data_IF_637297006208
#
_entry.id   IF_637297006208
#
_cell.length_a   1.000
_cell.length_b   1.000
_cell.length_c   1.000
_cell.angle_alpha   90.00
_cell.angle_beta   90.00
_cell.angle_gamma   90.00
#
_symmetry.space_group_name_H-M   'P 1'
#
loop_
_entity.id
_entity.type
_entity.pdbx_description
1 polymer ?
#
# COMPACT_ATOMS: atom_id res chain seq x y z
N UNK A 1 0.17 28.69 12.18
CA UNK A 1 1.85 28.14 12.65
C UNK A 1 2.46 27.35 11.23
N UNK A 2 3.87 27.63 11.15
CA UNK A 2 4.55 26.33 10.62
C UNK A 2 3.96 25.01 11.01
N UNK A 3 4.37 24.53 12.24
CA UNK A 3 3.88 23.26 12.58
C UNK A 3 2.71 22.86 11.85
N UNK A 4 1.35 23.53 11.95
CA UNK A 4 0.43 22.68 11.28
C UNK A 4 0.34 22.63 9.94
N UNK A 5 1.08 24.10 9.31
CA UNK A 5 1.36 23.42 8.10
C UNK A 5 2.48 22.11 7.60
N UNK A 6 3.49 22.25 8.24
CA UNK A 6 4.07 20.93 8.22
C UNK A 6 3.80 19.63 7.86
N UNK A 7 2.67 19.98 9.40
CA UNK A 7 1.53 18.43 9.81
C UNK A 7 0.86 18.32 8.52
N UNK A 8 0.17 19.26 8.24
CA UNK A 8 -0.64 19.20 6.78
C UNK A 8 0.00 18.63 5.76
N UNK A 9 1.21 19.34 5.45
CA UNK A 9 2.39 18.86 3.94
C UNK A 9 2.56 17.12 4.39
N UNK A 10 2.73 16.42 5.57
CA UNK A 10 2.86 15.11 5.72
C UNK A 10 1.50 14.66 5.73
N UNK A 11 0.49 15.04 5.89
CA UNK A 11 -0.35 14.14 5.56
C UNK A 11 -1.10 13.74 4.09
N UNK A 12 -0.81 15.50 3.43
CA UNK A 12 -1.04 15.07 2.15
C UNK A 12 -0.29 13.94 0.98
N UNK A 13 0.68 14.14 1.37
CA UNK A 13 2.14 13.06 1.14
C UNK A 13 1.58 11.57 1.58
N UNK A 14 1.08 11.48 2.27
CA UNK A 14 0.35 9.88 3.08
C UNK A 14 -0.42 9.58 1.86
N UNK A 15 -1.54 10.88 2.46
CA UNK A 15 -2.59 10.10 1.24
C UNK A 15 -1.97 10.08 -0.27
N UNK A 16 -1.19 10.81 -0.46
CA UNK A 16 -0.81 10.76 -2.13
C UNK A 16 -0.27 9.32 -2.49
N UNK A 17 0.77 8.48 -1.06
CA UNK A 17 1.33 7.57 -0.97
C UNK A 17 0.41 6.14 -1.04
N UNK A 18 -0.92 6.48 -0.50
CA UNK A 18 -1.44 5.92 -0.26
C UNK A 18 -2.13 5.41 -1.61
N UNK A 19 -2.82 6.50 -2.16
CA UNK A 19 -3.92 5.97 -3.48
C UNK A 19 -2.61 6.15 -4.51
N UNK A 20 -1.99 6.32 -4.69
CA UNK A 20 -0.72 5.92 -6.03
C UNK A 20 -0.42 4.51 -5.26
N UNK A 21 -0.31 3.79 -4.21
CA UNK A 21 -0.32 2.40 -4.12
C UNK A 21 -1.40 1.93 -4.55
N UNK A 22 -2.95 2.32 -4.46
CA UNK A 22 -4.08 1.88 -4.97
C UNK A 22 -4.22 1.82 -6.36
N UNK A 23 -3.60 2.64 -6.63
CA UNK A 23 -3.90 2.91 -8.54
C UNK A 23 -4.26 1.99 -9.22
N UNK A 24 -5.10 1.88 -9.35
CA UNK A 24 -5.37 1.42 -11.28
C UNK A 24 -5.18 1.49 -12.01
N UNK A 25 -4.09 0.11 -12.61
CA UNK A 25 -3.67 0.44 -13.96
C UNK A 25 -4.04 -0.86 -14.68
N UNK A 26 -3.73 -0.71 -16.37
CA UNK A 26 -3.92 -1.68 -17.19
C UNK A 26 -2.98 -2.92 -16.55
N UNK A 27 -4.65 -3.83 -17.15
CA UNK A 27 -3.76 -5.48 -16.84
C UNK A 27 -2.98 -5.68 -17.89
N UNK A 28 -1.51 -6.88 -17.38
CA UNK A 28 -0.28 -7.15 -17.27
C UNK A 28 -0.87 -7.95 -19.47
N UNK A 29 -0.24 -7.34 -20.47
CA UNK A 29 -0.53 -8.45 -21.51
C UNK A 29 0.17 -9.33 -21.71
N UNK A 30 0.66 -9.95 -20.79
CA UNK A 30 1.37 -11.05 -20.53
C UNK A 30 2.13 -10.69 -19.07
N UNK A 31 1.98 -12.65 -18.72
CA UNK A 31 2.02 -12.58 -17.34
C UNK A 31 3.34 -12.42 -16.75
N UNK A 32 4.34 -12.32 -17.53
CA UNK A 32 5.90 -11.94 -17.05
C UNK A 32 6.28 -10.27 -17.70
N UNK A 33 4.98 -9.50 -17.71
CA UNK A 33 5.43 -8.04 -17.33
C UNK A 33 5.69 -8.03 -16.00
N UNK A 34 6.89 -7.51 -15.98
CA UNK A 34 7.59 -7.47 -14.24
C UNK A 34 7.12 -5.82 -14.16
N UNK A 35 5.98 -5.37 -14.28
CA UNK A 35 5.85 -3.58 -14.21
C UNK A 35 4.93 -3.50 -12.88
N UNK A 36 5.75 -2.30 -12.30
CA UNK A 36 4.59 -2.03 -10.78
C UNK A 36 3.13 -1.92 -11.09
N UNK A 37 2.41 -2.14 -10.09
CA UNK A 37 0.73 -2.02 -10.76
C UNK A 37 0.26 -1.99 -9.21
N UNK A 38 -0.74 -1.11 -8.83
CA UNK A 38 -1.61 -0.41 -7.62
C UNK A 38 -2.23 -1.82 -7.83
N UNK A 39 -3.12 -1.78 -6.01
CA UNK A 39 -3.60 -2.42 -6.13
C UNK A 39 -4.79 -3.03 -6.51
N UNK A 40 -5.74 -1.83 -7.01
CA UNK A 40 -6.76 -1.21 -7.62
C UNK A 40 -6.96 -2.45 -9.07
N UNK A 41 -5.59 -2.67 -9.37
CA UNK A 41 -5.33 -3.30 -10.40
C UNK A 41 -6.07 -4.61 -10.48
N UNK A 42 -5.73 -5.14 -9.55
CA UNK A 42 -6.39 -6.90 -9.26
C UNK A 42 -7.54 -6.68 -8.30
N UNK A 43 -7.71 -6.39 -7.12
CA UNK A 43 -8.73 -6.04 -6.24
C UNK A 43 -9.42 -5.00 -6.52
N UNK A 44 -10.81 -4.84 -5.99
CA UNK A 44 -11.89 -3.58 -5.84
C UNK A 44 -11.46 -3.24 -4.16
N UNK A 45 -11.06 -2.15 -4.34
CA UNK A 45 -11.44 -1.55 -2.67
C UNK A 45 -12.26 -0.52 -2.72
N UNK A 46 -13.38 -0.79 -2.02
CA UNK A 46 -14.46 0.71 -1.97
C UNK A 46 -13.81 1.70 -1.64
N UNK A 47 -14.95 2.70 -1.49
CA UNK A 47 -14.46 4.18 -1.38
C UNK A 47 -14.49 4.13 0.40
N UNK A 48 -15.50 3.12 0.93
CA UNK A 48 -15.54 3.29 2.14
C UNK A 48 -14.56 2.52 3.01
N UNK A 49 -13.54 1.53 3.08
CA UNK A 49 -11.96 1.60 2.77
C UNK A 49 -10.93 2.82 2.88
N UNK A 50 -11.41 3.34 1.56
CA UNK A 50 -10.39 3.95 1.33
C UNK A 50 -10.23 5.51 2.62
N UNK A 51 -11.65 5.92 2.54
CA UNK A 51 -12.01 7.29 3.31
C UNK A 51 -11.77 6.56 5.13
N UNK A 52 -11.98 5.27 5.55
CA UNK A 52 -11.78 4.71 6.62
C UNK A 52 -10.25 4.85 7.18
N UNK A 53 -9.26 4.50 6.10
CA UNK A 53 -7.85 4.55 6.02
C UNK A 53 -7.26 5.46 6.37
N UNK A 54 -7.85 6.52 5.41
CA UNK A 54 -7.28 7.72 5.74
C UNK A 54 -7.51 8.48 7.09
N UNK A 55 -9.15 8.59 7.60
CA UNK A 55 -9.31 8.76 8.46
C UNK A 55 -8.31 8.13 10.04
N UNK A 56 -8.07 6.60 9.74
CA UNK A 56 -7.43 6.45 10.64
C UNK A 56 -5.71 7.13 10.84
N UNK A 57 -5.00 7.75 9.40
CA UNK A 57 -3.76 7.36 9.26
C UNK A 57 -4.06 9.00 9.93
N UNK A 58 -4.97 10.31 9.42
CA UNK A 58 -5.10 11.66 9.36
C UNK A 58 -5.68 11.48 11.30
N UNK A 59 -6.25 10.75 11.98
CA UNK A 59 -6.35 10.82 13.81
C UNK A 59 -4.96 10.28 14.26
N UNK A 60 -4.71 9.52 13.90
CA UNK A 60 -2.91 8.80 14.19
C UNK A 60 -2.63 10.09 15.17
N UNK A 61 -2.21 9.90 16.46
CA UNK A 61 -1.49 10.83 17.57
C UNK A 61 0.09 10.89 17.20
N UNK A 62 0.34 10.11 16.88
CA UNK A 62 2.05 9.91 16.81
C UNK A 62 2.49 10.24 15.33
N UNK A 63 2.30 11.94 15.03
CA UNK A 63 2.27 12.30 14.27
C UNK A 63 3.43 12.32 13.56
N UNK A 64 4.83 12.00 14.21
CA UNK A 64 5.74 12.48 13.06
C UNK A 64 6.01 10.71 12.52
N UNK A 65 5.29 10.06 12.72
CA UNK A 65 5.13 8.77 12.07
C UNK A 65 4.08 8.56 11.44
N UNK A 66 3.70 9.18 10.11
CA UNK A 66 2.89 9.29 9.44
C UNK A 66 2.93 7.93 8.50
N UNK A 67 4.49 7.25 8.27
CA UNK A 67 4.57 6.27 7.16
C UNK A 67 4.29 5.66 8.27
N UNK A 68 4.38 5.04 9.56
CA UNK A 68 3.90 3.93 10.24
C UNK A 68 2.28 3.64 10.21
N UNK A 69 1.64 4.55 10.40
CA UNK A 69 0.26 4.75 10.62
C UNK A 69 -0.43 4.18 9.28
N UNK A 70 0.56 4.78 8.15
CA UNK A 70 0.36 4.34 6.65
C UNK A 70 0.03 2.79 6.44
N UNK A 71 1.69 2.09 6.94
CA UNK A 71 1.84 0.90 7.03
C UNK A 71 1.01 0.12 8.12
N UNK A 72 0.36 0.57 8.89
CA UNK A 72 -0.25 -0.16 9.87
C UNK A 72 -1.88 -0.51 9.47
N UNK A 73 -2.21 0.47 8.58
CA UNK A 73 -3.86 1.04 8.02
C UNK A 73 -3.74 0.18 6.59
N UNK A 74 -2.42 0.00 5.81
CA UNK A 74 -2.37 -0.95 4.77
C UNK A 74 -2.27 -2.30 5.35
N UNK A 75 -1.69 -2.67 5.83
CA UNK A 75 -2.04 -4.43 6.65
C UNK A 75 -3.06 -4.56 7.23
N UNK A 76 -3.93 -3.20 7.70
CA UNK A 76 -5.30 -3.81 8.42
C UNK A 76 -6.34 -4.32 7.25
N UNK A 77 -6.33 -3.42 6.33
CA UNK A 77 -7.26 -2.57 5.54
C UNK A 77 -7.59 -3.11 4.27
N UNK A 78 -6.06 -3.17 3.33
CA UNK A 78 -5.89 -3.73 2.09
C UNK A 78 -4.56 -4.90 2.17
N UNK A 79 -3.99 -5.61 3.26
CA UNK A 79 -3.28 -6.97 2.81
C UNK A 79 -4.25 -7.72 2.78
N UNK A 80 -5.48 -7.89 3.52
CA UNK A 80 -6.19 -9.00 3.49
C UNK A 80 -6.76 -9.24 2.60
N UNK A 81 -6.88 -8.33 1.60
CA UNK A 81 -7.76 -8.44 -0.06
C UNK A 81 -6.89 -9.36 -0.80
N UNK A 82 -5.75 -8.92 -0.42
CA UNK A 82 -4.32 -9.79 -1.22
C UNK A 82 -4.16 -11.25 -1.47
N UNK A 83 -5.04 -11.85 -0.53
CA UNK A 83 -5.06 -13.28 -0.54
C UNK A 83 -5.42 -13.84 -1.44
N UNK A 84 -4.92 -14.81 -2.37
CA UNK A 84 -5.04 -15.97 -3.24
C UNK A 84 -4.31 -15.09 -4.52
N UNK A 85 -4.02 -13.71 -5.00
CA UNK A 85 -2.99 -13.11 -5.86
C UNK A 85 -1.85 -14.27 -5.98
N UNK A 86 -1.56 -14.44 -7.60
CA UNK A 86 -0.86 -15.07 -8.06
C UNK A 86 0.78 -14.35 -7.62
N UNK A 87 1.95 -15.04 -7.72
CA UNK A 87 3.22 -14.60 -7.57
C UNK A 87 3.00 -13.55 -8.21
N UNK A 88 2.84 -13.62 -9.89
CA UNK A 88 3.61 -12.77 -10.46
C UNK A 88 2.60 -11.48 -10.20
N UNK A 89 1.36 -11.50 -9.79
CA UNK A 89 0.73 -10.13 -9.42
C UNK A 89 1.25 -9.77 -8.19
N UNK A 90 1.76 -10.42 -7.12
CA UNK A 90 2.18 -9.44 -6.01
C UNK A 90 3.51 -9.00 -5.93
N UNK A 91 4.05 -9.69 -7.03
CA UNK A 91 5.50 -9.09 -7.47
C UNK A 91 5.28 -7.54 -8.28
N UNK A 92 3.97 -7.32 -9.14
CA UNK A 92 3.83 -6.45 -9.51
C UNK A 92 3.54 -5.44 -8.60
N UNK A 93 2.74 -5.55 -7.40
CA UNK A 93 2.66 -5.00 -5.97
C UNK A 93 3.64 -4.29 -5.36
N UNK A 94 4.68 -5.31 -5.17
CA UNK A 94 5.93 -5.21 -4.53
C UNK A 94 6.95 -3.65 -5.24
N UNK A 95 6.39 -3.97 -6.80
CA UNK A 95 6.97 -2.87 -7.80
C UNK A 95 6.91 -2.01 -7.42
N UNK A 96 5.25 -1.75 -7.05
CA UNK A 96 4.74 -0.76 -6.85
C UNK A 96 5.28 -0.23 -5.28
N UNK A 97 4.80 -0.82 -4.39
CA UNK A 97 5.18 -0.45 -2.99
C UNK A 97 6.76 -0.32 -2.99
N UNK A 98 7.02 -0.37 -3.73
CA UNK A 98 8.88 0.31 -3.96
C UNK A 98 8.72 1.18 -4.49
N UNK A 99 8.41 1.19 -5.21
CA UNK A 99 8.15 2.61 -6.35
C UNK A 99 7.42 3.69 -5.38
N UNK A 100 6.62 3.63 -4.67
CA UNK A 100 5.66 4.75 -4.26
C UNK A 100 6.34 4.79 -2.80
N UNK A 101 6.09 3.50 -1.55
CA UNK A 101 6.44 3.95 -0.37
C UNK A 101 8.04 3.85 -0.03
N UNK A 102 8.92 3.32 -0.82
CA UNK A 102 9.95 2.88 -0.46
C UNK A 102 10.59 1.80 -0.80
N UNK A 103 11.62 1.14 -1.09
CA UNK A 103 12.10 -0.25 -1.03
C UNK A 103 12.17 -1.00 0.50
N UNK A 104 12.25 0.03 1.54
CA UNK A 104 12.94 -0.51 2.88
C UNK A 104 11.53 -0.11 3.45
N UNK A 105 10.74 0.34 2.92
CA UNK A 105 9.32 0.42 3.84
C UNK A 105 9.07 -0.79 4.40
N UNK A 106 8.16 -0.96 4.97
CA UNK A 106 7.44 -2.08 5.89
C UNK A 106 6.42 -2.92 4.83
N UNK A 107 5.78 -2.27 4.13
CA UNK A 107 4.49 -2.75 3.10
C UNK A 107 5.31 -3.49 1.95
N UNK A 108 6.43 -2.87 1.39
CA UNK A 108 7.57 -2.89 0.40
C UNK A 108 7.77 -4.35 0.67
N UNK A 109 8.83 -4.66 2.05
CA UNK A 109 9.22 -6.20 2.78
C UNK A 109 8.30 -7.10 3.12
N UNK A 110 7.84 -6.50 3.28
CA UNK A 110 6.28 -8.12 3.55
C UNK A 110 5.74 -8.30 2.30
N UNK A 111 5.63 -7.67 1.41
CA UNK A 111 5.35 -7.98 -0.05
C UNK A 111 6.18 -9.23 -0.66
N UNK A 112 7.87 -8.42 -0.65
CA UNK A 112 8.91 -9.84 -0.80
C UNK A 112 8.82 -10.85 -0.17
N UNK A 113 8.63 -10.68 0.66
CA UNK A 113 8.25 -12.04 1.45
C UNK A 113 6.69 -12.97 1.16
N UNK A 114 6.13 -12.48 0.95
CA UNK A 114 4.92 -13.01 0.07
C UNK A 114 5.10 -13.23 -1.50
N UNK A 115 6.26 -12.92 -2.35
CA UNK A 115 6.66 -13.06 -3.50
C UNK A 115 7.18 -14.39 -3.14
N UNK A 116 8.15 -14.34 -2.34
CA UNK A 116 9.31 -15.54 -1.95
C UNK A 116 8.52 -16.59 -1.95
N UNK A 117 8.00 -16.38 -0.75
CA UNK A 117 6.83 -17.74 -0.16
C UNK A 117 5.45 -17.46 -0.56
N UNK A 118 4.82 -17.72 -1.54
CA UNK A 118 3.55 -17.70 -2.08
C UNK A 118 2.61 -18.83 -1.28
N UNK A 119 2.73 -18.61 -0.65
CA UNK A 119 1.62 -20.00 0.31
C UNK A 119 1.65 -19.57 1.43
N UNK A 120 2.34 -18.63 1.97
CA UNK A 120 2.75 -18.50 3.73
C UNK A 120 1.66 -17.55 3.91
N UNK A 121 0.27 -17.73 4.51
CA UNK A 121 -0.12 -17.11 5.35
C UNK A 121 0.44 -16.00 6.15
N UNK A 122 1.13 -14.35 5.61
CA UNK A 122 1.59 -13.42 6.51
C UNK A 122 0.71 -13.20 7.71
N UNK A 123 -0.95 -13.30 7.84
CA UNK A 123 -1.68 -12.74 8.70
C UNK A 123 -2.22 -14.41 9.77
N UNK A 124 -1.33 -15.45 8.91
CA UNK A 124 -1.87 -16.32 9.88
C UNK A 124 -1.94 -16.64 10.81
#
# INVERSE_FOLDING_TARGET
TASKKFINLLKFKAFNKFMNFLEEEDLPQSRDDEIARGVRTYRKIGPAVIIDSMLTVFNSRGQYDLDRALADVIKSNIMPALEGLERNELKCLMLKAQEVLGANHDISLTLEKMVDSPGLSVFG
#
